data_IF_445798719305
#
_entry.id   IF_445798719305
#
_cell.length_a   1.000
_cell.length_b   1.000
_cell.length_c   1.000
_cell.angle_alpha   90.00
_cell.angle_beta   90.00
_cell.angle_gamma   90.00
#
_symmetry.space_group_name_H-M   'P 1'
#
loop_
_entity.id
_entity.type
_entity.pdbx_description
1 polymer ?
#
# COMPACT_ATOMS: atom_id res chain seq x y z
N UNK A 1 14.17 92.12 22.25
CA UNK A 1 14.68 90.59 22.54
C UNK A 1 13.44 89.48 22.86
N UNK A 2 13.49 89.19 21.27
CA UNK A 2 12.20 88.15 20.98
C UNK A 2 13.12 87.03 20.89
N UNK A 3 12.68 85.62 21.97
CA UNK A 3 13.35 84.66 21.84
C UNK A 3 12.36 83.93 21.15
N UNK A 4 12.80 83.09 19.73
CA UNK A 4 11.95 82.54 18.91
C UNK A 4 12.27 80.89 19.91
N UNK A 5 10.80 80.13 19.59
CA UNK A 5 11.17 78.59 20.06
C UNK A 5 11.34 78.17 18.68
N UNK A 6 12.01 77.71 18.61
CA UNK A 6 12.47 75.93 18.19
C UNK A 6 11.76 74.97 18.75
N UNK A 7 10.56 74.81 17.55
CA UNK A 7 9.45 73.61 17.47
C UNK A 7 10.68 72.83 17.10
N UNK A 8 10.97 71.35 18.21
CA UNK A 8 11.32 70.23 17.62
C UNK A 8 10.28 69.43 17.07
N UNK A 9 10.58 69.31 15.53
CA UNK A 9 9.54 68.08 15.02
C UNK A 9 10.21 67.08 14.91
N UNK A 10 9.81 65.91 16.03
CA UNK A 10 10.26 64.48 15.90
C UNK A 10 10.00 63.81 14.68
N UNK A 11 10.97 63.17 14.19
CA UNK A 11 10.96 62.72 12.76
C UNK A 11 9.45 61.53 13.29
N UNK A 12 8.37 61.62 12.17
CA UNK A 12 7.12 60.89 12.55
C UNK A 12 7.58 59.58 11.57
N UNK A 13 7.39 58.74 12.49
CA UNK A 13 6.34 57.41 12.22
C UNK A 13 6.35 56.62 10.84
N UNK A 14 7.31 57.25 9.86
CA UNK A 14 7.27 56.67 8.52
C UNK A 14 8.60 55.18 8.71
N UNK A 15 9.30 54.85 10.02
CA UNK A 15 9.86 53.48 10.08
C UNK A 15 8.81 52.16 10.61
N UNK A 16 7.79 52.88 11.22
CA UNK A 16 7.21 51.93 12.20
C UNK A 16 5.88 50.84 10.64
N UNK A 17 5.63 51.48 9.65
CA UNK A 17 5.01 50.87 9.30
C UNK A 17 5.93 49.97 7.47
N UNK A 18 7.47 50.60 7.57
CA UNK A 18 7.87 49.59 6.64
C UNK A 18 8.13 48.25 7.69
N UNK A 19 8.50 48.24 9.05
CA UNK A 19 8.97 47.36 9.89
C UNK A 19 7.75 46.37 9.68
N UNK A 20 6.93 46.72 10.10
CA UNK A 20 5.00 46.02 9.37
C UNK A 20 5.17 45.04 8.79
N UNK A 21 5.36 46.12 7.90
CA UNK A 21 5.30 45.07 5.67
C UNK A 21 6.29 44.12 5.85
N UNK A 22 7.35 44.20 6.38
CA UNK A 22 8.82 43.15 6.56
C UNK A 22 8.10 42.10 7.66
N UNK A 23 7.79 42.19 8.47
CA UNK A 23 7.29 41.26 9.24
C UNK A 23 5.70 40.53 8.75
N UNK A 24 4.97 41.27 8.17
CA UNK A 24 4.24 40.46 7.41
C UNK A 24 4.67 39.92 6.05
N UNK A 25 5.68 40.08 5.53
CA UNK A 25 6.28 39.39 4.46
C UNK A 25 6.58 38.18 4.97
N UNK A 26 7.88 38.03 5.92
CA UNK A 26 8.44 36.98 6.17
C UNK A 26 7.54 35.94 6.90
N UNK A 27 6.53 36.02 7.66
CA UNK A 27 5.40 35.19 8.23
C UNK A 27 4.53 34.72 7.06
N UNK A 28 4.20 35.39 6.29
CA UNK A 28 3.64 35.23 4.77
C UNK A 28 4.62 33.71 3.65
N UNK A 29 5.73 34.05 3.78
CA UNK A 29 6.98 33.50 3.69
C UNK A 29 6.93 31.83 4.40
N UNK A 30 6.93 32.22 5.34
CA UNK A 30 7.39 30.49 6.02
C UNK A 30 5.98 29.97 6.18
N UNK A 31 5.21 30.49 6.27
CA UNK A 31 3.56 30.09 6.11
C UNK A 31 3.38 28.99 4.86
N UNK A 32 3.91 29.88 3.77
CA UNK A 32 4.27 29.20 2.47
C UNK A 32 4.99 28.12 2.11
N UNK A 33 5.88 28.11 2.78
CA UNK A 33 7.45 27.14 3.02
C UNK A 33 6.15 25.67 4.12
N UNK A 34 5.54 26.09 5.16
CA UNK A 34 5.23 24.95 5.98
C UNK A 34 3.59 24.05 5.34
N UNK A 35 3.25 24.88 4.12
CA UNK A 35 2.25 24.59 3.51
C UNK A 35 2.70 23.68 2.35
N UNK A 36 3.83 23.73 1.54
CA UNK A 36 4.50 22.95 0.54
C UNK A 36 4.95 21.74 1.75
N UNK A 37 5.63 22.11 2.41
CA UNK A 37 5.87 20.52 3.17
C UNK A 37 4.79 19.73 3.66
N UNK A 38 3.92 20.91 4.06
CA UNK A 38 2.85 19.50 4.87
C UNK A 38 1.83 19.04 3.52
N UNK A 39 1.79 19.82 1.95
CA UNK A 39 1.46 18.84 1.42
C UNK A 39 2.23 18.04 0.50
N UNK A 40 3.41 17.89 0.38
CA UNK A 40 4.55 17.01 0.35
C UNK A 40 4.34 15.59 1.12
N UNK A 41 3.98 16.37 2.54
CA UNK A 41 4.00 14.60 3.25
C UNK A 41 2.24 14.13 2.67
N UNK A 42 1.50 15.07 2.65
CA UNK A 42 0.27 14.31 2.26
C UNK A 42 0.48 13.18 0.88
N UNK A 43 1.10 14.07 0.16
CA UNK A 43 1.11 13.15 -1.35
C UNK A 43 2.28 12.18 -0.91
N UNK A 44 2.58 12.35 0.06
CA UNK A 44 3.95 10.80 0.29
C UNK A 44 3.22 9.85 1.25
N UNK A 45 2.17 10.18 1.68
CA UNK A 45 1.19 9.52 2.50
C UNK A 45 0.29 8.67 1.55
N UNK A 46 -0.03 9.70 0.73
CA UNK A 46 -1.30 8.65 -0.47
C UNK A 46 -0.57 7.91 -1.63
N UNK A 47 1.16 7.92 -1.93
CA UNK A 47 2.02 7.51 -2.53
C UNK A 47 2.03 6.21 -1.62
N UNK A 48 2.55 6.11 -0.42
CA UNK A 48 2.53 5.10 0.18
C UNK A 48 0.93 4.16 0.15
N UNK A 49 -0.07 4.88 0.35
CA UNK A 49 -1.00 3.73 0.56
C UNK A 49 -1.59 3.14 -1.02
N UNK A 50 -1.33 4.08 -1.78
CA UNK A 50 -1.64 3.21 -2.82
C UNK A 50 -0.92 1.77 -3.14
N UNK A 51 0.71 2.31 -2.71
CA UNK A 51 1.71 0.72 -2.52
C UNK A 51 1.05 0.45 -2.27
N UNK A 52 0.46 0.00 -0.68
CA UNK A 52 0.18 -0.61 -0.08
C UNK A 52 -0.90 -1.50 -0.72
N UNK A 53 -2.14 -0.66 -1.26
CA UNK A 53 -3.15 -1.49 -1.86
C UNK A 53 -2.87 -2.20 -2.87
N UNK A 54 -1.80 -1.67 -4.05
CA UNK A 54 -1.40 -2.33 -4.97
C UNK A 54 -0.93 -3.94 -4.60
N UNK A 55 0.11 -3.61 -3.39
CA UNK A 55 0.18 -4.99 -3.21
C UNK A 55 -0.46 -6.17 -2.67
N UNK A 56 -1.67 -5.72 -2.02
CA UNK A 56 -2.62 -6.18 -1.46
C UNK A 56 -3.22 -7.27 -2.72
N UNK A 57 -3.81 -5.99 -3.63
CA UNK A 57 -4.09 -7.26 -4.81
C UNK A 57 -3.37 -7.90 -5.77
N UNK A 58 -2.16 -7.81 -5.62
CA UNK A 58 -1.32 -8.49 -6.59
C UNK A 58 -1.04 -10.06 -5.56
N UNK A 59 -1.41 -9.92 -4.31
CA UNK A 59 -1.02 -11.39 -3.42
C UNK A 59 -2.81 -12.01 -3.59
N UNK A 60 -3.63 -10.73 -3.49
CA UNK A 60 -5.13 -11.66 -3.72
C UNK A 60 -5.33 -12.40 -4.88
N UNK A 61 -4.48 -11.54 -6.38
CA UNK A 61 -4.72 -12.40 -7.32
C UNK A 61 -3.67 -13.55 -7.47
N UNK A 62 -2.55 -13.51 -6.87
CA UNK A 62 -1.37 -14.57 -6.70
C UNK A 62 -2.10 -15.65 -6.04
N UNK A 63 -2.67 -15.82 -5.12
CA UNK A 63 -3.21 -16.62 -4.30
C UNK A 63 -4.64 -17.37 -5.54
N UNK A 64 -5.42 -16.48 -6.08
CA UNK A 64 -6.83 -17.16 -6.47
C UNK A 64 -5.98 -17.92 -7.85
N UNK A 65 -5.16 -16.92 -8.57
CA UNK A 65 -4.30 -18.03 -9.62
C UNK A 65 -3.90 -19.44 -9.13
N UNK A 66 -3.15 -19.65 -7.93
CA UNK A 66 -2.68 -20.45 -7.44
C UNK A 66 -4.06 -22.06 -7.24
N UNK A 67 -5.26 -21.17 -6.04
CA UNK A 67 -5.92 -21.80 -6.19
C UNK A 67 -6.81 -22.60 -7.24
N UNK A 68 -6.39 -22.05 -8.30
CA UNK A 68 -7.15 -22.18 -9.51
C UNK A 68 -6.34 -23.21 -10.06
N UNK A 69 -5.27 -23.31 -9.64
CA UNK A 69 -4.04 -24.02 -10.57
C UNK A 69 -4.25 -25.11 -9.52
N UNK A 70 -4.91 -25.05 -8.31
CA UNK A 70 -5.21 -26.71 -7.51
C UNK A 70 -5.93 -27.03 -8.27
N UNK A 71 -6.82 -26.46 -8.47
CA UNK A 71 -8.57 -27.52 -8.72
C UNK A 71 -8.03 -28.53 -10.46
N UNK A 72 -7.65 -29.65 -9.58
CA UNK A 72 -7.22 -30.36 -10.57
C UNK A 72 -9.10 -31.43 -10.99
N UNK A 73 -9.16 -31.02 -12.00
CA UNK A 73 -11.02 -31.55 -12.34
C UNK A 73 -10.23 -32.74 -12.98
N UNK A 74 -10.89 -33.92 -12.61
CA UNK A 74 -10.93 -34.99 -12.95
C UNK A 74 -12.10 -35.28 -14.21
N UNK A 75 -11.17 -35.23 -15.31
CA UNK A 75 -12.08 -34.80 -16.65
C UNK A 75 -13.16 -36.62 -16.95
N UNK A 76 -12.60 -37.38 -16.58
CA UNK A 76 -13.49 -38.71 -16.27
C UNK A 76 -13.83 -38.88 -16.24
N UNK A 77 -14.21 -38.10 -14.77
CA UNK A 77 -15.47 -38.13 -13.62
C UNK A 77 -16.56 -37.14 -14.30
N UNK A 78 -16.02 -35.83 -14.79
CA UNK A 78 -16.99 -35.11 -15.14
C UNK A 78 -17.51 -35.24 -16.55
N UNK A 79 -17.13 -35.92 -17.23
CA UNK A 79 -17.69 -36.15 -18.34
C UNK A 79 -18.62 -37.60 -18.18
N UNK A 80 -18.81 -38.31 -16.82
CA UNK A 80 -19.85 -39.13 -16.76
C UNK A 80 -21.15 -38.63 -15.90
N UNK A 81 -20.30 -37.47 -14.85
CA UNK A 81 -21.52 -37.01 -13.55
C UNK A 81 -21.87 -35.30 -13.64
N UNK A 82 -20.97 -34.89 -14.79
CA UNK A 82 -21.30 -33.25 -14.70
C UNK A 82 -20.73 -32.65 -13.74
N UNK A 83 -20.09 -33.15 -12.61
CA UNK A 83 -19.74 -32.99 -11.49
C UNK A 83 -18.51 -32.74 -11.23
N UNK A 84 -17.82 -31.20 -10.99
CA UNK A 84 -16.74 -30.71 -10.48
C UNK A 84 -16.25 -31.39 -8.95
N UNK A 85 -15.33 -32.19 -8.89
CA UNK A 85 -15.06 -33.16 -7.75
C UNK A 85 -13.32 -32.87 -7.83
N UNK A 86 -12.61 -32.78 -6.91
CA UNK A 86 -11.43 -32.78 -6.82
C UNK A 86 -11.23 -34.71 -5.98
N UNK A 87 -10.76 -35.27 -6.80
CA UNK A 87 -10.22 -36.58 -5.75
C UNK A 87 -9.33 -36.74 -5.26
N UNK A 88 -8.21 -36.19 -5.83
CA UNK A 88 -6.57 -36.35 -5.48
C UNK A 88 -6.74 -35.19 -4.71
N UNK A 89 -6.57 -35.09 -3.20
CA UNK A 89 -6.10 -34.20 -2.27
C UNK A 89 -5.13 -33.93 -2.34
N UNK A 90 -3.63 -34.82 -2.24
CA UNK A 90 -2.38 -34.74 -2.27
C UNK A 90 -1.87 -34.05 -3.26
N UNK A 91 -2.79 -34.32 -4.88
CA UNK A 91 -2.21 -33.72 -5.78
C UNK A 91 -2.52 -31.99 -5.99
N UNK A 92 -3.72 -32.14 -5.43
CA UNK A 92 -4.19 -30.36 -5.53
C UNK A 92 -3.23 -29.39 -4.10
N UNK A 93 -3.23 -30.54 -3.63
CA UNK A 93 -2.27 -29.73 -2.41
C UNK A 93 -0.97 -29.01 -2.95
N UNK A 94 -0.22 -29.86 -3.63
CA UNK A 94 0.79 -29.90 -4.15
C UNK A 94 0.98 -29.03 -5.30
N UNK A 95 0.20 -29.09 -6.09
CA UNK A 95 -0.47 -28.32 -7.34
C UNK A 95 -0.18 -26.73 -6.73
N UNK A 96 -1.83 -26.57 -5.55
CA UNK A 96 -1.39 -25.07 -4.50
C UNK A 96 -0.40 -24.57 -4.14
N UNK A 97 0.65 -25.53 -3.58
CA UNK A 97 2.02 -24.91 -2.91
C UNK A 97 3.04 -24.65 -4.19
N UNK A 98 2.66 -25.70 -5.48
CA UNK A 98 3.78 -24.95 -6.58
C UNK A 98 3.54 -23.60 -7.27
N UNK A 99 2.48 -23.45 -7.25
CA UNK A 99 1.60 -22.53 -8.17
C UNK A 99 1.88 -21.40 -7.36
N UNK A 100 1.60 -21.56 -5.77
CA UNK A 100 2.12 -19.98 -4.95
C UNK A 100 3.59 -20.06 -5.11
N UNK A 101 4.27 -20.64 -5.16
CA UNK A 101 5.88 -20.47 -5.03
C UNK A 101 6.34 -19.99 -6.59
N UNK A 102 5.98 -19.84 -7.52
CA UNK A 102 6.06 -19.64 -8.71
C UNK A 102 5.20 -18.32 -8.76
N UNK A 103 3.70 -17.95 -8.25
CA UNK A 103 2.93 -16.82 -8.91
C UNK A 103 3.67 -16.30 -7.36
N UNK A 104 4.69 -16.23 -6.38
CA UNK A 104 4.95 -15.17 -5.87
C UNK A 104 6.46 -15.07 -5.46
N UNK A 105 7.10 -15.74 -6.12
CA UNK A 105 8.56 -15.67 -6.63
C UNK A 105 9.31 -15.89 -5.63
N UNK A 106 9.12 -17.42 -4.97
CA UNK A 106 9.51 -17.98 -3.51
C UNK A 106 10.52 -19.09 -4.06
N UNK A 107 11.42 -19.07 -3.19
CA UNK A 107 12.36 -20.32 -3.37
C UNK A 107 11.62 -21.42 -2.75
N UNK A 108 12.41 -22.58 -2.88
CA UNK A 108 12.40 -24.24 -2.53
C UNK A 108 11.84 -23.93 -0.61
N UNK A 109 12.40 -22.82 -0.09
CA UNK A 109 12.03 -22.60 1.07
C UNK A 109 10.81 -21.76 1.63
N UNK A 110 10.36 -21.72 0.34
CA UNK A 110 9.01 -20.18 0.64
C UNK A 110 9.34 -19.16 1.17
N UNK A 111 10.64 -18.77 1.07
CA UNK A 111 11.12 -17.64 1.59
C UNK A 111 11.39 -16.74 -0.23
N UNK A 112 10.72 -15.12 -0.27
CA UNK A 112 11.07 -14.30 -1.31
C UNK A 112 12.44 -14.45 -1.37
N UNK A 113 12.22 -14.49 -3.14
CA UNK A 113 13.86 -14.53 -4.14
C UNK A 113 14.34 -13.04 -4.33
N UNK A 114 12.33 -11.90 -4.22
CA UNK A 114 12.59 -10.61 -4.19
C UNK A 114 11.94 -9.64 -3.30
N UNK A 115 12.68 -9.46 -2.39
CA UNK A 115 11.68 -8.23 -0.87
C UNK A 115 10.94 -7.39 -1.79
N UNK A 116 10.67 -7.11 -2.81
CA UNK A 116 9.70 -5.98 -3.35
C UNK A 116 8.79 -5.98 -3.02
N UNK A 117 7.94 -7.27 -2.69
CA UNK A 117 6.08 -7.42 -2.05
C UNK A 117 6.22 -8.22 -0.79
N UNK A 118 7.21 -9.30 -0.75
CA UNK A 118 6.61 -10.19 0.38
C UNK A 118 8.27 -10.36 1.22
N UNK A 119 8.09 -9.65 2.33
CA UNK A 119 9.40 -10.28 3.39
C UNK A 119 9.58 -11.02 4.20
N UNK A 120 10.48 -12.10 4.08
CA UNK A 120 10.45 -13.15 4.99
C UNK A 120 10.14 -14.90 4.46
N UNK A 121 9.63 -15.67 4.94
CA UNK A 121 8.76 -16.84 4.81
C UNK A 121 7.88 -16.89 4.76
N UNK A 122 6.87 -17.22 3.55
CA UNK A 122 5.68 -17.38 4.03
C UNK A 122 5.14 -18.93 4.02
N UNK A 123 4.23 -18.83 5.20
CA UNK A 123 3.69 -20.66 5.73
C UNK A 123 2.45 -20.68 5.03
N UNK A 124 2.13 -21.67 4.53
CA UNK A 124 0.71 -22.27 3.83
C UNK A 124 0.16 -22.27 5.41
N UNK A 125 -1.38 -23.05 5.65
CA UNK A 125 -1.69 -22.93 7.14
C UNK A 125 -3.35 -23.08 6.56
N UNK A 126 -4.26 -23.81 7.08
CA UNK A 126 -5.36 -24.75 6.91
C UNK A 126 -5.83 -24.46 5.30
N UNK A 127 -5.47 -25.60 4.90
CA UNK A 127 -5.57 -25.46 3.18
C UNK A 127 -6.91 -26.41 3.22
N UNK A 128 -8.34 -26.12 3.28
CA UNK A 128 -9.00 -26.46 2.50
C UNK A 128 -9.94 -26.66 1.48
N UNK A 129 -10.47 -27.83 1.25
CA UNK A 129 -11.24 -27.93 -0.05
C UNK A 129 -12.65 -28.43 -0.09
N UNK A 130 -13.23 -27.72 -0.97
CA UNK A 130 -14.59 -27.70 -0.37
C UNK A 130 -15.23 -28.67 -1.96
N UNK A 131 -15.68 -29.71 -1.97
CA UNK A 131 -16.22 -29.92 -3.11
C UNK A 131 -17.59 -29.82 -3.05
N UNK A 132 -18.49 -29.22 -4.45
CA UNK A 132 -19.76 -28.92 -4.73
C UNK A 132 -20.87 -30.07 -3.73
N UNK A 133 -20.65 -31.11 -3.22
CA UNK A 133 -21.21 -31.66 -2.74
C UNK A 133 -21.41 -31.07 -1.20
N UNK A 134 -21.16 -29.94 -0.83
CA UNK A 134 -20.74 -29.31 0.84
C UNK A 134 -19.74 -30.35 1.76
N UNK A 135 -19.43 -31.16 1.38
CA UNK A 135 -18.59 -31.81 2.64
C UNK A 135 -17.13 -31.02 2.31
N UNK A 136 -16.77 -30.40 3.52
CA UNK A 136 -15.60 -29.87 3.93
C UNK A 136 -14.22 -31.35 3.72
N UNK A 137 -13.47 -31.46 3.15
CA UNK A 137 -11.93 -31.98 3.64
C UNK A 137 -11.15 -31.71 3.80
N UNK A 138 -10.70 -31.82 4.69
CA UNK A 138 -9.34 -31.12 5.63
C UNK A 138 -8.08 -32.01 5.13
N UNK A 139 -7.48 -31.32 4.68
CA UNK A 139 -5.99 -31.76 4.62
C UNK A 139 -5.02 -31.76 5.21
#
# INVERSE_FOLDING_TARGET
MKYGKREYRLPKTENRQETEKAESGQVSWVLGLFLILFLAILLYMQLQLAMYKASARYLEDALALSNLASAVIDIREYGSTHKVHITDQEQAYAGYCSAVRENLGLNENYEAVSHKLISGKVEIRNYIIYNVTGTKVQV
#
